data_IF_985977583717
#
_entry.id   IF_985977583717
#
_cell.length_a   1.000
_cell.length_b   1.000
_cell.length_c   1.000
_cell.angle_alpha   90.00
_cell.angle_beta   90.00
_cell.angle_gamma   90.00
#
_symmetry.space_group_name_H-M   'P 1'
#
loop_
_entity.id
_entity.type
_entity.pdbx_description
1 polymer ?
#
# COMPACT_ATOMS: atom_id res chain seq x y z
N UNK A 1 2.65 59.47 28.87
CA UNK A 1 2.13 58.21 29.27
C UNK A 1 1.17 57.33 28.71
N UNK A 2 -0.14 57.70 28.94
CA UNK A 2 -1.22 57.12 28.96
C UNK A 2 -2.04 57.15 27.58
N UNK A 3 -1.49 57.91 26.51
CA UNK A 3 -2.04 58.18 25.42
C UNK A 3 -1.03 56.48 24.39
N UNK A 4 0.11 56.38 24.83
CA UNK A 4 1.11 55.33 24.42
C UNK A 4 0.48 53.74 25.10
N UNK A 5 -0.06 53.75 26.53
CA UNK A 5 -0.62 52.93 27.00
C UNK A 5 -1.86 52.22 26.30
N UNK A 6 -2.66 53.69 25.69
CA UNK A 6 -3.91 53.17 25.22
C UNK A 6 -3.98 52.69 23.69
N UNK A 7 -2.31 52.79 22.70
CA UNK A 7 -2.15 52.16 21.67
C UNK A 7 -1.97 51.00 21.33
N UNK A 8 -1.13 50.62 22.77
CA UNK A 8 -0.41 49.33 22.79
C UNK A 8 -1.99 48.52 23.20
N UNK A 9 -2.41 48.76 24.13
CA UNK A 9 -3.65 48.24 24.64
C UNK A 9 -5.06 48.02 23.31
N UNK A 10 -4.62 49.03 22.70
CA UNK A 10 -5.55 48.59 21.20
C UNK A 10 -4.69 47.53 20.37
N UNK A 11 -3.41 47.72 19.85
CA UNK A 11 -2.63 46.62 19.35
C UNK A 11 -2.82 45.30 20.33
N UNK A 12 -2.29 45.56 21.39
CA UNK A 12 -2.66 44.30 22.04
C UNK A 12 -4.49 42.93 22.00
N UNK A 13 -5.19 44.02 21.66
CA UNK A 13 -6.69 43.62 21.71
C UNK A 13 -6.71 43.20 20.23
N UNK A 14 -6.59 43.89 18.89
CA UNK A 14 -6.05 43.41 17.83
C UNK A 14 -5.55 42.15 17.84
N UNK A 15 -4.33 41.86 18.38
CA UNK A 15 -3.63 40.74 18.00
C UNK A 15 -4.47 39.47 18.83
N UNK A 16 -5.28 39.63 20.01
CA UNK A 16 -5.50 38.78 20.64
C UNK A 16 -6.64 37.87 19.53
N UNK A 17 -7.50 39.17 18.67
CA UNK A 17 -8.58 38.78 18.03
C UNK A 17 -8.06 38.19 17.20
N UNK A 18 -7.19 38.71 16.56
CA UNK A 18 -6.05 38.26 15.14
C UNK A 18 -6.09 36.30 15.55
N UNK A 19 -5.36 36.36 16.52
CA UNK A 19 -4.77 35.28 16.87
C UNK A 19 -6.25 34.26 17.06
N UNK A 20 -7.29 34.24 17.88
CA UNK A 20 -8.93 33.82 17.70
C UNK A 20 -9.65 33.42 16.39
N UNK A 21 -9.51 34.24 15.57
CA UNK A 21 -10.03 34.13 14.31
C UNK A 21 -8.72 33.63 13.50
N UNK A 22 -7.55 33.75 13.43
CA UNK A 22 -6.59 32.34 12.90
C UNK A 22 -6.81 31.15 13.36
N UNK A 23 -7.16 31.20 15.15
CA UNK A 23 -7.14 29.63 15.24
C UNK A 23 -8.57 28.71 14.69
N UNK A 24 -9.51 29.50 14.84
CA UNK A 24 -11.03 29.40 14.29
C UNK A 24 -11.09 28.64 13.30
N UNK A 25 -10.29 29.78 11.85
CA UNK A 25 -9.41 29.21 10.69
C UNK A 25 -8.85 27.97 10.29
N UNK A 26 -7.98 27.72 11.32
CA UNK A 26 -7.08 26.55 11.29
C UNK A 26 -7.88 25.62 11.83
N UNK A 27 -8.59 25.71 12.42
CA UNK A 27 -9.59 24.32 13.04
C UNK A 27 -10.82 23.99 11.83
N UNK A 28 -11.14 24.77 11.13
CA UNK A 28 -11.89 24.38 10.14
C UNK A 28 -11.31 23.80 8.95
N UNK A 29 -10.40 24.27 8.68
CA UNK A 29 -9.35 23.56 7.84
C UNK A 29 -8.71 22.40 7.82
N UNK A 30 -8.23 22.18 9.50
CA UNK A 30 -7.56 20.93 9.66
C UNK A 30 -8.52 20.43 9.64
N UNK A 31 -10.15 20.35 9.96
CA UNK A 31 -11.30 19.08 10.15
C UNK A 31 -11.35 18.93 8.76
N UNK A 32 -11.26 19.74 7.15
CA UNK A 32 -11.65 19.51 6.58
C UNK A 32 -10.41 18.70 5.74
N UNK A 33 -9.36 18.66 6.21
CA UNK A 33 -8.36 17.94 5.88
C UNK A 33 -7.98 16.75 6.17
N UNK A 34 -8.63 16.75 7.63
CA UNK A 34 -9.04 15.26 8.30
C UNK A 34 -9.67 13.99 7.50
N UNK A 35 -10.92 14.93 7.11
CA UNK A 35 -11.61 14.27 6.35
C UNK A 35 -11.43 13.19 4.81
N UNK A 36 -10.68 14.29 3.69
CA UNK A 36 -10.10 13.95 3.01
C UNK A 36 -9.11 12.73 3.07
N UNK A 37 -7.86 12.68 4.38
CA UNK A 37 -7.40 12.10 4.91
C UNK A 37 -8.06 11.03 5.26
N UNK A 38 -9.20 10.59 6.13
CA UNK A 38 -9.61 9.37 6.14
C UNK A 38 -10.03 8.84 5.17
N UNK A 39 -10.74 9.60 3.70
CA UNK A 39 -11.16 8.44 2.61
C UNK A 39 -10.17 7.85 2.21
N UNK A 40 -8.94 8.92 2.27
CA UNK A 40 -7.63 7.85 1.32
C UNK A 40 -7.42 7.10 2.03
N UNK A 41 -7.41 7.12 3.63
CA UNK A 41 -7.28 5.79 4.34
C UNK A 41 -7.98 4.74 4.44
N UNK A 42 -9.17 4.88 4.07
CA UNK A 42 -10.21 3.76 3.70
C UNK A 42 -9.77 3.33 2.35
N UNK A 43 -9.44 4.09 1.04
CA UNK A 43 -9.33 3.50 -0.02
C UNK A 43 -7.67 2.71 -0.03
N UNK A 44 -7.17 2.81 0.86
CA UNK A 44 -5.77 2.18 1.02
C UNK A 44 -5.78 0.84 1.63
N UNK A 45 -6.54 0.63 2.38
CA UNK A 45 -7.02 -0.53 3.13
C UNK A 45 -7.89 -1.44 2.70
N UNK A 46 -8.63 -0.51 1.64
CA UNK A 46 -9.87 -1.48 0.55
C UNK A 46 -8.77 -2.09 -0.57
N UNK A 47 -7.69 -1.05 -1.43
CA UNK A 47 -6.90 -1.55 -2.03
C UNK A 47 -5.80 -2.87 -1.48
N UNK A 48 -5.62 -2.77 0.09
CA UNK A 48 -5.06 -3.64 0.34
C UNK A 48 -5.71 -4.87 0.62
N UNK A 49 -6.80 -4.64 1.21
CA UNK A 49 -8.06 -6.19 0.78
C UNK A 49 -7.86 -6.82 -0.50
N UNK A 50 -8.25 -5.90 -1.44
CA UNK A 50 -8.03 -6.35 -2.82
C UNK A 50 -6.95 -6.93 -3.40
N UNK A 51 -5.80 -6.60 -2.81
CA UNK A 51 -4.84 -7.02 -3.48
C UNK A 51 -4.20 -8.31 -2.72
N UNK A 52 -4.75 -8.90 -1.52
CA UNK A 52 -5.22 -10.01 -0.81
C UNK A 52 -5.92 -10.84 -1.45
N UNK A 53 -6.81 -10.30 -1.67
CA UNK A 53 -7.53 -11.34 -2.28
C UNK A 53 -7.53 -11.89 -3.87
N UNK A 54 -6.95 -11.12 -4.50
CA UNK A 54 -5.77 -11.40 -5.33
C UNK A 54 -5.03 -12.09 -5.59
N UNK A 55 -3.93 -11.86 -4.60
CA UNK A 55 -2.57 -12.80 -4.23
C UNK A 55 -2.86 -14.26 -3.45
N UNK A 56 -4.75 -14.17 -2.97
CA UNK A 56 -5.01 -15.87 -2.99
C UNK A 56 -5.41 -16.57 -4.31
N UNK A 57 -5.91 -15.79 -5.20
CA UNK A 57 -6.37 -16.08 -6.56
C UNK A 57 -5.61 -16.10 -7.63
N UNK A 58 -4.23 -15.57 -7.39
CA UNK A 58 -4.13 -15.20 -8.69
C UNK A 58 -2.64 -16.24 -9.25
N UNK A 59 -2.32 -17.15 -8.48
CA UNK A 59 -1.16 -17.83 -9.35
C UNK A 59 -1.24 -19.29 -8.59
N UNK A 60 -1.91 -20.13 -7.82
CA UNK A 60 -1.77 -21.39 -7.84
C UNK A 60 -3.27 -22.23 -7.48
N UNK A 61 -4.10 -21.12 -7.43
CA UNK A 61 -5.07 -22.35 -7.49
C UNK A 61 -6.07 -21.98 -8.73
N UNK A 62 -5.71 -20.72 -9.38
CA UNK A 62 -6.25 -21.06 -11.01
C UNK A 62 -5.48 -21.75 -12.28
N UNK A 63 -4.42 -21.70 -11.93
CA UNK A 63 -3.32 -22.81 -12.56
C UNK A 63 -3.45 -24.04 -12.56
N UNK A 64 -3.95 -24.48 -11.05
CA UNK A 64 -4.17 -25.85 -10.79
C UNK A 64 -5.24 -26.54 -11.04
N UNK A 65 -6.47 -25.46 -10.79
CA UNK A 65 -7.88 -25.98 -11.49
C UNK A 65 -7.86 -26.00 -13.06
N UNK A 66 -7.25 -24.87 -13.87
CA UNK A 66 -6.98 -25.03 -15.51
C UNK A 66 -6.06 -26.28 -15.72
N UNK A 67 -5.38 -26.97 -14.89
CA UNK A 67 -4.64 -28.15 -15.49
C UNK A 67 -4.68 -29.44 -15.06
N UNK A 68 -6.04 -29.15 -13.82
CA UNK A 68 -6.37 -30.96 -13.74
C UNK A 68 -7.87 -30.83 -14.47
N UNK A 69 -8.34 -29.93 -14.40
CA UNK A 69 -9.99 -29.88 -15.50
C UNK A 69 -9.59 -29.98 -16.86
N UNK A 70 -9.10 -28.92 -17.50
CA UNK A 70 -8.79 -29.03 -19.23
C UNK A 70 -7.35 -29.91 -19.67
N UNK A 71 -6.42 -29.78 -18.86
CA UNK A 71 -5.33 -30.58 -19.41
C UNK A 71 -5.18 -32.06 -18.47
N UNK A 72 -6.05 -32.46 -17.46
CA UNK A 72 -6.59 -33.86 -16.56
C UNK A 72 -5.45 -34.14 -16.61
N UNK A 73 -4.31 -32.93 -15.56
CA UNK A 73 -2.89 -33.16 -14.86
C UNK A 73 -3.68 -33.91 -13.58
N UNK A 74 -2.75 -34.61 -12.85
CA UNK A 74 -2.67 -35.41 -11.51
C UNK A 74 -1.29 -35.57 -11.18
N UNK A 75 -1.08 -34.99 -9.61
CA UNK A 75 0.08 -35.16 -8.92
C UNK A 75 0.07 -36.36 -8.92
N UNK A 76 1.87 -36.79 -10.05
CA UNK A 76 2.09 -38.07 -9.80
C UNK A 76 2.64 -38.79 -8.43
N UNK A 77 2.18 -40.03 -8.02
CA UNK A 77 2.57 -40.91 -6.83
C UNK A 77 3.92 -40.45 -6.65
N UNK A 78 4.41 -40.96 -5.37
CA UNK A 78 5.92 -41.25 -5.38
C UNK A 78 6.65 -42.08 -6.13
N UNK A 79 6.09 -43.33 -6.63
CA UNK A 79 6.05 -44.70 -7.46
C UNK A 79 6.07 -44.29 -8.87
N UNK A 80 6.06 -43.14 -9.31
CA UNK A 80 5.92 -42.01 -10.68
C UNK A 80 7.29 -41.99 -11.43
N UNK A 81 7.50 -40.88 -9.76
CA UNK A 81 9.03 -39.78 -9.70
C UNK A 81 9.72 -40.47 -10.23
N UNK A 82 10.91 -40.30 -11.50
CA UNK A 82 11.89 -40.74 -11.65
C UNK A 82 13.46 -39.93 -11.54
N UNK A 83 14.52 -39.78 -10.79
CA UNK A 83 15.25 -38.73 -10.54
C UNK A 83 16.13 -39.33 -11.45
N UNK A 84 16.36 -38.40 -12.92
CA UNK A 84 17.85 -38.61 -14.06
C UNK A 84 18.64 -37.79 -13.26
N UNK A 85 19.81 -38.20 -13.18
CA UNK A 85 20.88 -37.62 -12.62
C UNK A 85 21.49 -36.91 -14.15
N UNK A 86 21.48 -35.60 -14.60
CA UNK A 86 21.85 -35.12 -16.37
C UNK A 86 23.36 -35.84 -15.87
N UNK A 87 23.77 -36.89 -16.95
CA UNK A 87 25.30 -36.55 -17.41
C UNK A 87 25.88 -35.28 -17.59
N UNK A 88 27.27 -35.32 -17.06
CA UNK A 88 27.78 -33.92 -16.78
C UNK A 88 28.47 -34.21 -18.79
N UNK A 89 27.91 -33.04 -19.64
CA UNK A 89 27.54 -32.72 -21.08
C UNK A 89 29.52 -33.28 -21.45
N UNK A 90 29.78 -33.80 -22.68
CA UNK A 90 30.96 -34.62 -22.48
C UNK A 90 31.95 -33.68 -22.88
N UNK A 91 33.45 -34.08 -22.25
CA UNK A 91 34.80 -33.23 -22.60
C UNK A 91 34.41 -33.28 -24.17
N UNK A 92 35.25 -32.20 -24.34
CA UNK A 92 35.80 -32.04 -26.50
C UNK A 92 36.83 -32.90 -26.35
N UNK A 93 36.04 -33.27 -27.29
CA UNK A 93 37.03 -34.71 -28.08
C UNK A 93 37.11 -34.21 -29.16
N UNK A 94 37.38 -33.21 -30.37
CA UNK A 94 37.90 -33.15 -31.63
C UNK A 94 38.90 -32.33 -31.24
N UNK A 95 40.01 -33.45 -31.14
CA UNK A 95 41.60 -32.79 -31.42
C UNK A 95 41.74 -34.37 -32.35
N UNK A 96 41.87 -33.70 -33.84
CA UNK A 96 43.02 -34.58 -34.87
C UNK A 96 42.27 -33.81 -36.06
#
# INVERSE_FOLDING_TARGET
>A
MTRLNLTLFAILLACALGVVTAQHKARKLFVELEQERREAKRLDVEWGQLQLEQSTWATHARIERLASSELGMRLPLPSQVRVVRLPPEGREADSR
#
